data_IF_997664755990
#
_entry.id   IF_997664755990
#
_cell.length_a   1.000
_cell.length_b   1.000
_cell.length_c   1.000
_cell.angle_alpha   90.00
_cell.angle_beta   90.00
_cell.angle_gamma   90.00
#
_symmetry.space_group_name_H-M   'P 1'
#
loop_
_entity.id
_entity.type
_entity.pdbx_description
1 polymer ?
#
# COMPACT_ATOMS: atom_id res chain seq x y z
N UNK A 1 -7.12 -13.24 2.07
CA UNK A 1 -6.69 -12.95 0.61
C UNK A 1 -7.36 -13.37 -0.28
N UNK A 2 -8.18 -14.29 -0.14
CA UNK A 2 -9.17 -15.11 -1.32
C UNK A 2 -10.26 -13.85 -0.57
N UNK A 3 -10.74 -12.63 -0.05
CA UNK A 3 -11.55 -11.74 0.30
C UNK A 3 -11.10 -10.69 -0.41
N UNK A 4 -9.59 -10.56 -0.65
CA UNK A 4 -8.95 -9.51 -1.21
C UNK A 4 -8.77 -9.89 -2.96
N UNK A 5 -9.19 -10.42 -3.40
CA UNK A 5 -9.42 -10.95 -4.50
C UNK A 5 -11.04 -10.48 -5.02
N UNK A 6 -11.64 -11.64 -4.11
CA UNK A 6 -13.24 -10.59 -4.37
C UNK A 6 -13.24 -8.95 -4.68
N UNK A 7 -12.81 -8.38 -3.71
CA UNK A 7 -12.69 -7.11 -3.56
C UNK A 7 -12.47 -6.19 -4.70
N UNK A 8 -11.00 -7.13 -5.49
CA UNK A 8 -10.38 -6.64 -6.56
C UNK A 8 -11.44 -7.04 -7.80
N UNK A 9 -11.71 -8.15 -7.92
CA UNK A 9 -12.78 -8.53 -9.22
C UNK A 9 -13.92 -7.49 -9.14
N UNK A 10 -14.84 -7.24 -7.65
CA UNK A 10 -15.95 -6.49 -7.45
C UNK A 10 -15.87 -5.21 -8.08
N UNK A 11 -14.49 -4.15 -7.63
CA UNK A 11 -14.03 -2.95 -8.08
C UNK A 11 -13.82 -3.00 -9.74
N UNK A 12 -13.39 -3.77 -10.47
CA UNK A 12 -13.21 -3.93 -11.39
C UNK A 12 -14.27 -3.86 -12.42
N UNK A 13 -15.65 -5.22 -11.45
CA UNK A 13 -16.59 -4.71 -12.58
C UNK A 13 -17.66 -3.81 -12.81
N UNK A 14 -17.11 -2.58 -11.90
CA UNK A 14 -17.99 -1.44 -11.67
C UNK A 14 -18.06 -0.63 -13.32
N UNK A 15 -18.68 -0.18 -13.48
CA UNK A 15 -18.96 0.44 -14.70
C UNK A 15 -18.99 1.91 -14.33
N UNK A 16 -19.22 2.44 -13.03
CA UNK A 16 -18.58 3.81 -12.87
C UNK A 16 -17.30 3.79 -12.65
N UNK A 17 -16.32 4.59 -13.14
CA UNK A 17 -14.87 4.08 -13.26
C UNK A 17 -14.32 5.27 -11.55
N UNK A 18 -15.76 6.29 -11.22
CA UNK A 18 -14.67 7.02 -9.84
C UNK A 18 -15.14 5.83 -8.68
N UNK A 19 -16.40 4.84 -8.80
CA UNK A 19 -16.76 4.01 -7.81
C UNK A 19 -15.84 3.17 -7.91
N UNK A 20 -15.04 2.65 -9.20
CA UNK A 20 -14.17 1.85 -9.20
C UNK A 20 -13.14 2.08 -8.05
N UNK A 21 -12.57 3.68 -8.65
CA UNK A 21 -11.56 4.09 -7.93
C UNK A 21 -11.47 3.69 -6.33
N UNK A 22 -12.52 4.28 -6.05
CA UNK A 22 -12.73 4.50 -4.59
C UNK A 22 -13.06 2.63 -3.86
N UNK A 23 -13.44 1.94 -4.37
CA UNK A 23 -13.08 0.49 -4.21
C UNK A 23 -11.91 -0.18 -4.07
N UNK A 24 -10.87 0.13 -5.09
CA UNK A 24 -9.24 -0.05 -5.26
C UNK A 24 -8.74 0.68 -4.37
N UNK A 25 -9.22 1.79 -3.58
CA UNK A 25 -8.20 2.54 -3.00
C UNK A 25 -8.97 1.86 -1.16
N UNK A 26 -10.09 1.27 -1.04
CA UNK A 26 -10.27 0.66 -0.27
C UNK A 26 -9.51 -0.61 0.13
N UNK A 27 -9.44 -1.31 -0.76
CA UNK A 27 -8.44 -3.04 -1.57
C UNK A 27 -7.22 -2.04 -1.09
N UNK A 28 -6.62 -0.74 -1.72
CA UNK A 28 -5.40 -1.00 -1.22
C UNK A 28 -4.51 -0.38 0.27
N UNK A 29 -5.98 -0.03 0.98
CA UNK A 29 -5.46 0.26 2.39
C UNK A 29 -6.09 -1.19 2.85
N UNK A 30 -6.43 -1.94 2.87
CA UNK A 30 -6.46 -3.03 3.35
C UNK A 30 -5.34 -4.07 2.95
N UNK A 31 -3.99 -4.28 1.81
CA UNK A 31 -3.52 -4.57 1.63
C UNK A 31 -2.21 -4.08 2.35
N UNK A 32 -2.50 -2.89 2.54
CA UNK A 32 -1.24 -1.78 2.77
C UNK A 32 -1.56 -2.26 5.16
N UNK A 33 -2.74 -2.89 5.13
CA UNK A 33 -2.71 -3.00 6.44
C UNK A 33 -2.81 -1.38 7.22
N UNK A 34 -3.81 -1.12 6.16
CA UNK A 34 -4.02 0.80 7.32
C UNK A 34 -5.21 1.06 7.89
N UNK A 35 -5.31 1.57 8.92
CA UNK A 35 -6.61 1.39 9.76
C UNK A 35 -7.36 2.43 10.19
N UNK A 36 -8.61 2.46 10.47
CA UNK A 36 -9.10 3.67 10.22
C UNK A 36 -8.47 5.21 11.01
N UNK A 37 -7.32 4.59 12.41
CA UNK A 37 -6.82 5.40 13.07
C UNK A 37 -5.22 6.15 12.72
N UNK A 38 -5.28 5.16 11.17
CA UNK A 38 -3.95 5.46 10.14
C UNK A 38 -4.36 6.73 9.64
N UNK A 39 -3.40 7.46 9.37
CA UNK A 39 -3.87 8.77 7.58
C UNK A 39 -3.63 8.08 6.80
N UNK A 40 -4.62 8.85 5.09
CA UNK A 40 -3.96 8.07 4.11
C UNK A 40 -2.43 8.09 3.54
N UNK A 41 -1.81 8.60 4.22
CA UNK A 41 -0.19 8.92 4.40
C UNK A 41 0.51 7.98 4.66
N UNK A 42 0.15 6.98 5.48
CA UNK A 42 0.36 5.81 6.14
C UNK A 42 0.40 4.57 4.75
N UNK A 43 -0.88 4.84 4.13
CA UNK A 43 -1.32 3.37 2.94
C UNK A 43 -0.18 4.21 1.94
N UNK A 44 -0.18 5.43 1.39
CA UNK A 44 1.34 5.42 0.74
C UNK A 44 2.51 5.06 0.91
N UNK A 45 2.97 5.18 2.15
CA UNK A 45 4.01 4.77 2.12
C UNK A 45 4.42 3.66 2.43
N UNK A 46 3.37 2.78 2.76
CA UNK A 46 3.15 1.24 2.78
C UNK A 46 3.16 1.08 1.74
N UNK A 47 2.20 1.08 0.70
CA UNK A 47 2.35 0.94 -0.81
C UNK A 47 3.38 1.46 -1.68
N UNK A 48 4.68 1.93 -1.19
CA UNK A 48 5.81 2.23 -1.87
C UNK A 48 6.61 1.25 -1.95
N UNK A 49 6.40 0.71 -0.28
CA UNK A 49 7.54 0.26 -0.18
C UNK A 49 8.28 -1.28 -0.74
N UNK A 50 7.27 -1.86 -1.29
CA UNK A 50 7.50 -2.83 -2.69
C UNK A 50 8.52 -2.64 -3.96
N UNK A 51 8.29 -1.12 -4.44
CA UNK A 51 8.86 -0.31 -5.01
C UNK A 51 10.17 0.10 -4.76
N UNK A 52 11.14 -0.34 -6.09
CA UNK A 52 12.72 0.35 -6.19
C UNK A 52 12.60 1.53 -6.09
N UNK A 53 11.88 2.29 -7.35
CA UNK A 53 12.23 3.90 -7.88
C UNK A 53 11.02 4.44 -7.10
N UNK A 54 11.24 4.59 -5.53
CA UNK A 54 10.26 5.78 -4.58
C UNK A 54 9.98 6.97 -4.88
N UNK A 55 10.91 7.17 -5.46
CA UNK A 55 10.17 9.08 -5.63
C UNK A 55 9.08 8.83 -6.80
N UNK A 56 9.45 8.48 -8.08
CA UNK A 56 8.34 8.43 -9.08
C UNK A 56 7.29 8.07 -8.05
N UNK A 57 7.26 6.77 -7.41
CA UNK A 57 6.01 5.98 -7.07
C UNK A 57 5.45 6.81 -5.91
N UNK A 58 5.97 7.70 -5.12
CA UNK A 58 6.20 8.71 -4.13
C UNK A 58 4.83 9.85 -4.59
N UNK A 59 5.12 10.56 -5.70
CA UNK A 59 4.87 11.56 -6.49
C UNK A 59 3.00 10.72 -7.15
N UNK A 60 3.12 9.59 -7.67
CA UNK A 60 1.94 9.66 -8.41
C UNK A 60 1.01 8.82 -7.29
N UNK A 61 1.29 8.10 -6.28
CA UNK A 61 0.88 7.63 -5.19
C UNK A 61 0.02 8.81 -3.93
N UNK A 62 0.80 10.01 -3.92
CA UNK A 62 0.39 11.38 -3.64
C UNK A 62 -0.85 11.87 -4.65
N UNK A 63 -0.85 11.68 -5.70
CA UNK A 63 -1.65 12.18 -7.04
C UNK A 63 -2.99 11.09 -6.63
N UNK A 64 -2.69 10.74 -6.96
CA UNK A 64 -3.99 9.02 -6.61
C UNK A 64 -4.80 9.89 -5.32
N UNK A 65 -3.94 9.80 -3.88
CA UNK A 65 -4.39 10.01 -2.78
C UNK A 65 -5.19 11.49 -2.82
N UNK A 66 -4.22 12.46 -3.37
CA UNK A 66 -5.22 14.25 -3.23
C UNK A 66 -6.45 13.48 -4.10
N UNK A 67 -6.50 12.87 -5.30
CA UNK A 67 -7.55 12.72 -6.09
C UNK A 67 -8.71 12.32 -5.03
N UNK A 68 -8.61 11.18 -4.51
CA UNK A 68 -9.51 10.12 -3.26
C UNK A 68 -9.84 11.08 -2.38
N UNK A 69 -9.60 12.46 -2.06
CA UNK A 69 -9.37 12.91 -0.80
C UNK A 69 -10.16 14.30 -1.38
N UNK A 70 -10.56 14.80 -2.63
CA UNK A 70 -11.11 15.41 -3.66
C UNK A 70 -12.69 14.94 -4.00
N UNK A 71 -12.72 13.40 -4.37
CA UNK A 71 -13.71 12.72 -4.76
C UNK A 71 -14.50 12.62 -3.61
N UNK A 72 -14.36 12.25 -2.69
CA UNK A 72 -15.97 12.95 -1.06
C UNK A 72 -16.42 14.06 -1.67
N UNK A 73 -16.05 15.08 -2.17
CA UNK A 73 -16.42 16.47 -2.42
C UNK A 73 -16.28 17.22 -3.08
N UNK A 74 -16.66 16.60 -4.67
CA UNK A 74 -16.54 16.99 -5.85
C UNK A 74 -17.79 16.45 -6.36
N UNK A 75 -18.72 17.02 -6.60
CA UNK A 75 -20.05 16.68 -8.09
C UNK A 75 -19.58 16.17 -9.53
N UNK A 76 -18.38 16.48 -9.89
CA UNK A 76 -18.48 17.07 -11.38
C UNK A 76 -17.21 15.57 -11.35
N UNK A 77 -17.99 15.29 -12.15
CA UNK A 77 -17.13 13.91 -13.12
C UNK A 77 -15.69 14.11 -13.85
N UNK A 78 -14.78 13.26 -13.60
CA UNK A 78 -13.11 14.01 -13.51
C UNK A 78 -13.09 13.11 -14.87
N UNK A 79 -12.92 13.85 -16.26
CA UNK A 79 -12.42 13.49 -17.62
C UNK A 79 -11.37 12.40 -17.48
N UNK A 80 -10.67 12.67 -16.82
CA UNK A 80 -9.10 11.77 -16.33
C UNK A 80 -9.73 11.19 -15.22
N UNK A 81 -10.77 10.31 -15.35
CA UNK A 81 -10.51 9.30 -13.99
C UNK A 81 -10.28 7.74 -14.20
N UNK A 82 -10.72 7.57 -15.40
CA UNK A 82 -9.47 6.72 -16.31
C UNK A 82 -8.41 6.27 -16.14
N UNK A 83 -7.73 7.24 -16.40
CA UNK A 83 -6.16 7.06 -16.38
C UNK A 83 -5.71 7.04 -14.63
N UNK A 84 -6.90 7.83 -13.95
CA UNK A 84 -6.31 7.18 -12.34
C UNK A 84 -6.57 5.78 -11.71
N UNK A 85 -7.75 4.99 -12.29
CA UNK A 85 -7.80 4.01 -11.95
C UNK A 85 -7.08 3.50 -12.47
N UNK A 86 -6.58 3.55 -13.86
CA UNK A 86 -5.24 2.58 -14.19
C UNK A 86 -4.22 2.28 -13.81
N UNK A 87 -3.60 3.78 -12.69
CA UNK A 87 -2.65 3.94 -12.64
C UNK A 87 -3.00 2.91 -10.96
N UNK A 88 -3.85 3.25 -10.33
CA UNK A 88 -4.47 2.59 -9.05
C UNK A 88 -4.35 1.61 -8.81
N UNK A 89 -4.87 0.57 -10.38
CA UNK A 89 -4.83 -0.28 -10.45
C UNK A 89 -3.34 -1.30 -9.79
N UNK A 90 -2.53 -0.49 -10.66
CA UNK A 90 -1.01 -1.47 -10.51
C UNK A 90 -0.44 -1.11 -8.91
N UNK A 91 -0.72 -0.52 -8.38
CA UNK A 91 0.10 -0.66 -7.06
C UNK A 91 -1.18 -1.60 -6.49
N UNK A 92 -2.60 -1.89 -6.74
CA UNK A 92 -3.03 -2.49 -5.96
C UNK A 92 -2.63 -4.37 -6.23
N UNK A 93 -2.22 -4.46 -7.65
CA UNK A 93 -1.99 -5.47 -8.58
C UNK A 93 -0.35 -5.94 -7.74
N UNK A 94 0.52 -5.07 -7.57
CA UNK A 94 1.72 -5.46 -7.41
C UNK A 94 1.55 -5.32 -5.38
N UNK A 95 0.90 -5.27 -4.88
CA UNK A 95 0.65 -5.34 -3.62
C UNK A 95 0.00 -7.12 -3.48
N UNK A 96 -1.21 -7.42 -4.27
CA UNK A 96 -1.92 -8.52 -4.38
C UNK A 96 -0.30 -9.41 -4.66
N UNK A 97 0.41 -9.16 -5.73
CA UNK A 97 1.38 -9.68 -5.94
C UNK A 97 2.39 -10.49 -4.67
N UNK A 98 2.94 -9.08 -4.11
CA UNK A 98 3.49 -9.58 -2.95
C UNK A 98 2.74 -10.34 -2.09
N UNK A 99 1.63 -10.40 -1.81
CA UNK A 99 0.84 -10.63 -0.44
C UNK A 99 0.96 -12.55 -0.90
N UNK A 100 0.66 -12.62 -2.32
CA UNK A 100 0.81 -14.27 -3.10
C UNK A 100 2.06 -15.03 -3.23
N UNK A 101 3.09 -14.01 -3.29
CA UNK A 101 4.45 -14.83 -3.36
C UNK A 101 5.40 -14.70 -2.28
N UNK A 102 5.23 -13.52 -1.27
CA UNK A 102 5.61 -13.66 -0.32
C UNK A 102 5.22 -13.85 1.15
N UNK A 103 3.39 -13.32 1.35
CA UNK A 103 2.61 -13.40 1.94
C UNK A 103 2.95 -14.42 2.94
N UNK A 104 3.37 -15.96 2.77
CA UNK A 104 3.64 -17.11 3.74
C UNK A 104 5.08 -17.26 4.71
N UNK A 105 5.72 -15.93 4.17
CA UNK A 105 7.09 -15.94 4.97
C UNK A 105 6.85 -15.31 6.63
N UNK A 106 5.40 -14.64 6.47
CA UNK A 106 5.32 -14.21 7.53
C UNK A 106 4.26 -14.52 8.27
N UNK A 107 4.77 -15.05 9.49
CA UNK A 107 3.85 -15.53 10.94
C UNK A 107 2.48 -15.41 11.18
N UNK A 108 2.41 -13.74 11.38
CA UNK A 108 0.66 -13.18 11.05
C UNK A 108 0.83 -11.88 10.26
N UNK A 109 -0.23 -11.11 10.68
CA UNK A 109 -0.69 -10.13 9.66
C UNK A 109 0.17 -8.37 10.47
N UNK A 110 0.39 -8.76 11.66
CA UNK A 110 1.03 -7.85 12.18
C UNK A 110 2.37 -7.99 11.76
N UNK A 111 3.00 -8.79 11.50
CA UNK A 111 4.50 -8.82 11.04
C UNK A 111 4.75 -8.45 9.60
N UNK A 112 3.43 -8.43 8.71
CA UNK A 112 3.46 -7.90 7.42
C UNK A 112 3.27 -6.18 7.80
N UNK A 113 2.77 -5.64 8.55
CA UNK A 113 2.80 -4.63 8.86
C UNK A 113 4.20 -3.88 9.66
N UNK A 114 4.43 -4.17 10.63
CA UNK A 114 6.05 -3.97 10.73
C UNK A 114 7.16 -3.97 9.62
N UNK A 115 6.74 -5.17 8.60
CA UNK A 115 7.53 -5.65 7.09
C UNK A 115 7.69 -4.06 6.31
N UNK A 116 6.34 -3.59 6.33
CA UNK A 116 5.80 -2.25 5.61
C UNK A 116 6.50 -0.95 6.11
N UNK A 117 6.25 -1.09 7.79
CA UNK A 117 6.81 0.08 8.32
C UNK A 117 8.40 -0.07 8.46
N UNK A 118 8.94 -0.71 8.09
CA UNK A 118 10.81 -0.96 8.05
C UNK A 118 11.53 0.42 6.95
N UNK A 119 12.26 0.94 7.40
CA UNK A 119 13.17 1.93 6.36
C UNK A 119 13.63 0.79 5.02
N UNK A 120 13.13 1.60 3.98
CA UNK A 120 13.36 0.68 2.28
C UNK A 120 14.62 0.82 2.00
N UNK A 121 15.60 2.08 2.67
CA UNK A 121 16.93 2.15 2.48
C UNK A 121 17.65 0.93 2.88
N UNK A 122 18.52 0.01 2.09
CA UNK A 122 19.28 -0.67 2.13
C UNK A 122 20.40 -0.75 3.20
N UNK A 123 21.11 0.69 3.45
CA UNK A 123 22.19 0.96 3.96
C UNK A 123 21.94 1.22 5.73
N UNK A 124 20.32 1.68 6.05
CA UNK A 124 19.71 2.24 6.78
C UNK A 124 18.94 0.76 7.57
N UNK A 125 18.29 -0.11 6.76
CA UNK A 125 18.40 -1.67 7.30
C UNK A 125 19.94 -2.51 7.66
N UNK A 126 20.79 -2.05 7.29
CA UNK A 126 21.81 -2.65 7.58
C UNK A 126 22.49 -2.31 8.94
N UNK A 127 21.99 -0.77 9.10
CA UNK A 127 22.42 -0.23 10.07
C UNK A 127 21.76 -0.95 11.76
N UNK A 128 20.35 -0.74 11.39
CA UNK A 128 19.48 -1.08 12.23
C UNK A 128 19.74 -3.07 12.88
N UNK A 129 19.77 -3.42 11.84
CA UNK A 129 20.11 -5.05 11.60
C UNK A 129 21.75 -5.09 12.81
N UNK A 130 22.66 -4.35 12.14
CA UNK A 130 24.29 -4.37 13.24
C UNK A 130 23.85 -3.75 14.64
N UNK A 131 22.96 -3.14 14.98
CA UNK A 131 22.59 -2.07 16.29
C UNK A 131 21.76 -3.71 16.76
N UNK A 132 20.64 -4.06 16.34
CA UNK A 132 20.18 -4.82 17.02
C UNK A 132 21.03 -5.88 17.40
N UNK A 133 21.84 -6.79 16.69
CA UNK A 133 22.70 -7.87 16.67
C UNK A 133 23.72 -7.16 18.06
N UNK A 134 24.09 -6.36 17.88
CA UNK A 134 25.09 -5.88 19.40
C UNK A 134 24.40 -5.80 20.73
N UNK A 135 23.02 -5.25 20.50
CA UNK A 135 21.45 -5.54 21.77
C UNK A 135 21.51 -6.63 21.88
N UNK A 136 21.26 -8.03 21.40
CA UNK A 136 20.97 -8.87 21.62
C UNK A 136 22.22 -10.11 22.70
N UNK A 137 23.98 -9.40 21.93
CA UNK A 137 24.33 -9.72 23.14
C UNK A 137 24.63 -9.44 24.60
N UNK A 138 23.91 -7.90 24.43
CA UNK A 138 24.13 -7.20 25.87
C UNK A 138 22.91 -8.01 26.80
N UNK A 139 21.79 -8.46 26.06
CA UNK A 139 20.60 -8.68 26.78
C UNK A 139 20.34 -9.95 27.18
N UNK A 140 21.54 -10.67 26.86
CA UNK A 140 21.92 -11.81 27.19
C UNK A 140 22.59 -11.97 28.50
N UNK A 141 21.38 -12.35 29.22
CA UNK A 141 21.92 -12.88 30.97
C UNK A 141 19.87 -13.38 30.96
#
# INVERSE_FOLDING_TARGET
MEEAFRQYAVALDERNHETAFLKLWSLLEHLTRTTTKDSHKVTVARAISVWSDRAFHQEVLHHLRDYRNSAVHMDQRNEEITKLLYQLKRYVEALLEFHIFHGYKFVNPGEITSFFDLPTDKAILTQQKHLIQKRLRFVRT
#
